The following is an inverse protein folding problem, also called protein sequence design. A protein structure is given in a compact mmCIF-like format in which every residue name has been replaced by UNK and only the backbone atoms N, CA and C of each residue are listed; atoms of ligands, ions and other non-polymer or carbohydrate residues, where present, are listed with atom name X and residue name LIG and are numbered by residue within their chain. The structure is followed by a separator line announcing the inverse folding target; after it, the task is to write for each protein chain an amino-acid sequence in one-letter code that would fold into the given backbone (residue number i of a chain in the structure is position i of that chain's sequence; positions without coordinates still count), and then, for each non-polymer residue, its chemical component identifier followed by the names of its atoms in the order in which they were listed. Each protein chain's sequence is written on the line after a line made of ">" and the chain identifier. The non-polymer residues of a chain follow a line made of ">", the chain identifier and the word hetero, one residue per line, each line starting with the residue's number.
data_IF_435081193330
#
_entry.id   IF_435081193330
#
_cell.length_a   1.000
_cell.length_b   1.000
_cell.length_c   1.000
_cell.angle_alpha   90.00
_cell.angle_beta   90.00
_cell.angle_gamma   90.00
#
_symmetry.space_group_name_H-M   'P 1'
#
loop_
_entity.id
_entity.type
_entity.pdbx_description
1 polymer ?
#
# COMPACT_ATOMS: atom_id res chain seq x y z
N UNK A 1 19.63 -22.49 -8.85
CA UNK A 1 20.14 -21.03 -8.68
C UNK A 1 19.06 -20.31 -7.57
N UNK A 2 19.17 -19.37 -6.81
CA UNK A 2 17.77 -19.03 -6.15
C UNK A 2 17.99 -17.76 -6.35
N UNK A 3 17.19 -17.06 -7.47
CA UNK A 3 16.72 -15.92 -8.00
C UNK A 3 16.55 -15.00 -6.72
N UNK A 4 17.20 -14.28 -5.64
CA UNK A 4 17.62 -13.29 -5.47
C UNK A 4 16.79 -12.13 -6.00
N UNK A 5 15.63 -12.16 -6.50
CA UNK A 5 15.04 -10.98 -6.47
C UNK A 5 15.18 -9.59 -5.44
N UNK A 6 16.19 -8.53 -5.96
CA UNK A 6 16.11 -7.78 -4.63
C UNK A 6 14.41 -7.07 -4.40
N UNK A 7 13.57 -7.55 -3.62
CA UNK A 7 12.57 -6.78 -3.03
C UNK A 7 12.60 -5.59 -2.57
N UNK A 8 12.38 -4.33 -3.29
CA UNK A 8 12.28 -2.87 -2.74
C UNK A 8 11.33 -2.61 -2.14
N UNK A 9 11.06 -2.25 -1.03
CA UNK A 9 9.65 -2.29 -0.06
C UNK A 9 10.14 -0.71 0.20
N UNK A 10 9.21 0.12 0.06
CA UNK A 10 9.30 1.90 0.10
C UNK A 10 8.07 2.27 1.04
N UNK A 11 8.51 2.06 2.21
CA UNK A 11 7.54 2.64 3.64
C UNK A 11 7.44 4.25 3.52
N UNK A 12 6.00 4.63 3.01
CA UNK A 12 5.82 6.06 3.46
C UNK A 12 5.11 6.08 4.60
N UNK A 13 5.50 6.35 5.44
CA UNK A 13 4.52 6.75 7.13
C UNK A 13 4.36 8.59 6.66
N UNK A 14 3.10 8.73 6.28
CA UNK A 14 2.69 9.88 6.84
C UNK A 14 1.37 9.73 8.10
N UNK A 15 1.55 11.19 8.56
CA UNK A 15 0.73 11.26 9.53
C UNK A 15 0.52 12.17 9.46
N UNK A 16 -0.81 12.58 9.32
CA UNK A 16 -1.95 13.53 8.51
C UNK A 16 -2.12 14.01 10.27
N UNK A 17 -1.77 15.50 10.69
CA UNK A 17 -2.42 15.72 11.83
C UNK A 17 -1.39 17.35 11.95
N UNK A 18 -2.56 18.13 11.09
CA UNK A 18 -2.33 19.72 11.24
C UNK A 18 -2.61 20.05 12.23
N UNK A 19 -1.97 20.84 13.52
CA UNK A 19 -2.57 21.55 14.42
C UNK A 19 -4.07 22.00 14.26
N UNK A 20 -4.81 22.07 15.49
CA UNK A 20 -6.12 22.70 16.42
C UNK A 20 -6.97 21.79 16.31
N UNK A 21 -7.21 20.97 17.23
CA UNK A 21 -8.37 20.02 17.98
C UNK A 21 -9.60 20.49 18.15
N UNK A 22 -10.79 20.03 17.42
CA UNK A 22 -10.97 18.77 18.61
C UNK A 22 -11.96 17.68 17.87
N UNK A 23 -11.63 16.26 18.87
CA UNK A 23 -12.12 15.50 18.14
C UNK A 23 -11.66 14.39 17.38
N UNK A 24 -11.13 13.17 17.69
CA UNK A 24 -11.01 11.97 16.46
C UNK A 24 -10.63 12.20 15.31
N UNK A 25 -9.07 13.25 15.09
CA UNK A 25 -8.75 12.96 14.00
C UNK A 25 -7.86 11.57 13.37
N UNK A 26 -8.57 10.91 12.56
CA UNK A 26 -8.29 9.59 12.62
C UNK A 26 -6.75 9.42 11.79
N UNK A 27 -5.93 8.76 12.76
CA UNK A 27 -4.82 8.85 12.35
C UNK A 27 -4.41 7.88 10.98
N UNK A 28 -4.08 8.25 9.59
CA UNK A 28 -3.98 7.19 9.02
C UNK A 28 -2.49 6.73 8.67
N UNK A 29 -2.64 5.61 8.61
CA UNK A 29 -1.53 5.19 8.24
C UNK A 29 -1.30 4.64 6.70
N UNK A 30 -0.14 4.48 5.83
CA UNK A 30 -0.08 3.94 4.36
C UNK A 30 0.99 3.32 4.35
N UNK A 31 1.41 2.16 3.62
CA UNK A 31 2.06 1.24 3.76
C UNK A 31 2.57 0.61 1.76
N UNK A 32 3.44 0.97 1.46
CA UNK A 32 3.24 0.59 -0.54
C UNK A 32 4.15 -0.38 -0.19
N UNK A 33 4.26 -1.91 -1.37
CA UNK A 33 5.35 -2.61 -1.51
C UNK A 33 5.21 -2.76 -2.69
N UNK A 34 6.47 -3.26 -3.69
CA UNK A 34 7.02 -3.54 -4.77
C UNK A 34 7.91 -4.81 -4.42
N UNK A 35 7.26 -6.02 -5.06
CA UNK A 35 8.21 -7.27 -5.04
C UNK A 35 8.25 -7.89 -6.65
N UNK A 36 9.17 -8.11 -6.99
CA UNK A 36 9.72 -8.99 -8.69
C UNK A 36 10.12 -10.08 -7.29
N UNK A 37 8.99 -11.53 -8.07
CA UNK A 37 9.46 -12.56 -7.27
C UNK A 37 9.36 -13.55 -8.87
N UNK A 38 9.88 -14.52 -9.54
CA UNK A 38 9.70 -15.29 -10.44
C UNK A 38 9.08 -16.39 -10.14
N UNK A 39 8.38 -16.80 -10.83
CA UNK A 39 8.17 -16.62 -12.08
C UNK A 39 6.50 -15.58 -11.77
N UNK A 40 6.41 -14.95 -11.34
CA UNK A 40 5.23 -14.42 -10.40
C UNK A 40 4.70 -13.19 -11.09
N UNK A 41 6.33 -12.32 -11.51
CA UNK A 41 6.34 -11.07 -11.85
C UNK A 41 6.42 -10.14 -10.84
N UNK A 42 6.38 -8.79 -11.04
CA UNK A 42 5.98 -7.99 -10.18
C UNK A 42 4.75 -7.91 -9.78
N UNK A 43 4.77 -7.65 -8.19
CA UNK A 43 3.54 -7.24 -7.58
C UNK A 43 3.47 -5.84 -6.37
N UNK A 44 3.19 -5.27 -6.80
CA UNK A 44 2.52 -4.25 -6.28
C UNK A 44 1.43 -4.08 -5.39
N UNK A 45 1.83 -3.06 -3.54
CA UNK A 45 0.57 -3.30 -2.95
C UNK A 45 0.60 -2.13 -2.28
N UNK A 46 -0.63 -1.01 -2.04
CA UNK A 46 -0.89 -0.21 -1.06
C UNK A 46 -2.21 -0.60 0.28
N UNK A 47 -1.43 -0.41 1.38
CA UNK A 47 -1.88 -0.58 2.57
C UNK A 47 -2.61 0.58 3.08
N UNK A 48 -3.40 0.81 3.67
CA UNK A 48 -4.07 1.96 4.44
C UNK A 48 -4.63 1.81 5.40
N UNK A 49 -4.15 1.82 6.62
CA UNK A 49 -5.02 1.90 7.86
C UNK A 49 -5.36 3.05 8.41
N UNK A 50 -6.46 3.04 8.96
CA UNK A 50 -7.39 4.33 9.52
C UNK A 50 -8.41 3.90 10.36
N UNK A 51 -7.57 4.63 11.98
CA UNK A 51 -8.29 4.28 12.87
C UNK A 51 -7.93 2.15 13.12
N UNK A 52 -8.71 1.70 12.97
CA UNK A 52 -8.46 0.19 12.87
C UNK A 52 -8.74 -0.43 11.60
N UNK A 53 -9.43 0.70 11.16
CA UNK A 53 -9.91 0.01 9.51
C UNK A 53 -8.75 0.05 8.49
N UNK A 54 -8.69 -1.38 7.71
CA UNK A 54 -6.81 -1.79 6.80
C UNK A 54 -7.86 -2.08 5.81
N UNK A 55 -7.57 -1.15 4.72
CA UNK A 55 -8.18 -0.59 2.89
C UNK A 55 -6.59 -1.74 2.23
N UNK A 56 -6.44 -2.57 1.37
CA UNK A 56 -5.38 -3.47 0.59
C UNK A 56 -5.91 -3.34 -0.70
N UNK A 57 -5.29 -2.28 -1.66
CA UNK A 57 -5.02 -2.59 -2.89
C UNK A 57 -3.66 -3.26 -3.47
N UNK A 58 -4.18 -3.97 -4.73
CA UNK A 58 -2.79 -5.03 -5.13
C UNK A 58 -2.90 -5.16 -6.60
N UNK A 59 -2.06 -5.06 -7.73
CA UNK A 59 -1.62 -4.71 -8.81
C UNK A 59 -0.28 -6.11 -8.74
N UNK A 60 -0.55 -7.01 -9.96
CA UNK A 60 0.18 -7.93 -10.06
C UNK A 60 0.16 -7.43 -12.45
N UNK A 61 1.66 -7.33 -12.28
CA UNK A 61 1.33 -7.31 -13.89
C UNK A 61 1.30 -8.02 -14.90
N UNK A 62 1.28 -9.56 -14.17
CA UNK A 62 1.30 -10.85 -14.66
C UNK A 62 -0.34 -11.25 -14.64
N UNK A 63 -1.40 -11.65 -15.74
CA UNK A 63 -2.69 -11.65 -15.39
C UNK A 63 -3.02 -13.11 -14.39
N UNK A 64 -1.85 -14.04 -14.72
CA UNK A 64 -2.22 -15.05 -13.60
C UNK A 64 -1.78 -15.03 -12.02
N UNK A 65 -0.89 -14.14 -11.95
CA UNK A 65 -0.65 -13.62 -10.63
C UNK A 65 -1.47 -12.95 -9.84
N UNK A 66 -2.24 -12.23 -10.74
CA UNK A 66 -3.68 -11.66 -10.42
C UNK A 66 -5.02 -11.84 -10.03
N UNK A 67 -4.98 -13.47 -10.89
CA UNK A 67 -6.06 -14.51 -10.51
C UNK A 67 -5.47 -15.14 -9.25
N UNK A 68 -4.58 -15.43 -8.75
CA UNK A 68 -4.11 -16.03 -7.78
C UNK A 68 -4.14 -15.30 -6.56
N UNK A 69 -3.62 -13.53 -6.43
CA UNK A 69 -4.20 -13.12 -5.94
C UNK A 69 -5.54 -12.67 -5.42
N UNK A 70 -6.57 -12.80 -6.42
CA UNK A 70 -7.88 -12.77 -5.98
C UNK A 70 -8.55 -14.07 -5.28
N UNK A 71 -7.78 -14.91 -5.81
CA UNK A 71 -8.25 -16.13 -4.94
C UNK A 71 -7.70 -16.46 -3.57
N UNK A 72 -6.63 -15.33 -3.91
CA UNK A 72 -6.37 -15.68 -1.88
C UNK A 72 -6.96 -14.34 -0.99
N UNK A 73 -7.94 -13.11 -1.84
CA UNK A 73 -8.48 -11.86 -1.47
C UNK A 73 -9.19 -12.48 0.31
N UNK A 74 -9.56 -13.61 0.58
CA UNK A 74 -10.73 -14.05 1.32
C UNK A 74 -10.21 -14.48 2.55
N UNK A 75 -8.86 -15.32 2.16
CA UNK A 75 -8.00 -15.27 3.37
C UNK A 75 -7.39 -14.09 3.91
N UNK A 76 -7.03 -13.31 3.29
CA UNK A 76 -6.05 -12.03 3.23
C UNK A 76 -7.20 -11.22 4.33
N UNK A 77 -8.34 -11.15 3.83
CA UNK A 77 -9.28 -10.43 5.15
C UNK A 77 -9.58 -11.29 6.56
N UNK A 78 -9.51 -13.23 6.67
CA UNK A 78 -9.37 -13.22 7.58
C UNK A 78 -8.02 -13.16 8.50
N UNK A 79 -7.18 -13.40 7.44
CA UNK A 79 -5.89 -12.91 8.30
C UNK A 79 -5.24 -11.54 8.97
N UNK A 80 -6.15 -9.98 8.19
CA UNK A 80 -6.16 -8.82 8.60
C UNK A 80 -7.44 -9.41 10.47
N UNK A 81 -8.41 -9.72 10.29
CA UNK A 81 -9.60 -9.62 11.43
C UNK A 81 -8.61 -10.70 12.44
N UNK A 82 -8.01 -11.64 12.18
CA UNK A 82 -6.94 -12.61 13.28
C UNK A 82 -6.45 -11.93 14.10
N UNK A 83 -5.22 -10.56 12.88
CA UNK A 83 -4.41 -9.56 13.55
C UNK A 83 -5.36 -8.28 13.99
N UNK A 84 -6.67 -8.22 14.54
CA UNK A 84 -7.30 -7.53 15.65
C UNK A 84 -7.23 -6.21 14.44
N UNK A 85 -6.99 -6.77 12.86
CA UNK A 85 -7.34 -5.36 12.44
C UNK A 85 -9.38 -5.25 11.74
N UNK A 86 -9.47 -4.46 11.38
CA UNK A 86 -11.07 -4.13 10.92
C UNK A 86 -10.52 -4.21 9.30
N UNK A 87 -11.02 -5.68 8.70
CA UNK A 87 -10.82 -5.77 6.93
C UNK A 87 -11.84 -4.82 6.42
N UNK A 88 -10.79 -3.47 5.49
CA UNK A 88 -11.80 -2.65 4.55
C UNK A 88 -11.81 -2.88 3.43
N UNK A 89 -11.85 -2.25 1.95
CA UNK A 89 -11.74 -2.55 0.98
C UNK A 89 -10.33 -3.00 0.78
N UNK A 90 -10.42 -4.71 -0.15
CA UNK A 90 -9.66 -5.31 -0.76
C UNK A 90 -9.71 -5.41 -1.94
N UNK A 91 -8.43 -4.92 -2.90
CA UNK A 91 -8.76 -4.59 -4.76
C UNK A 91 -7.59 -5.41 -5.06
N UNK A 92 -7.70 -6.11 -5.91
CA UNK A 92 -6.75 -6.34 -6.73
C UNK A 92 -7.14 -6.24 -8.09
N UNK A 93 -6.16 -5.58 -8.67
CA UNK A 93 -6.15 -5.38 -10.53
C UNK A 93 -5.17 -6.15 -11.33
N UNK A 94 -4.77 -5.67 -12.38
CA UNK A 94 -3.78 -6.45 -13.25
C UNK A 94 -2.99 -4.66 -14.01
N UNK A 95 -1.91 -5.24 -14.06
CA UNK A 95 -0.82 -4.73 -14.78
C UNK A 95 -0.27 -3.90 -13.34
N UNK A 96 0.28 -2.91 -13.20
CA UNK A 96 1.31 -2.01 -12.52
C UNK A 96 0.10 -0.86 -12.18
N UNK A 97 0.08 0.06 -10.67
CA UNK A 97 -0.07 0.88 -9.90
C UNK A 97 -0.33 2.05 -10.36
N UNK A 98 -1.20 3.01 -10.94
CA UNK A 98 -1.00 4.37 -11.16
C UNK A 98 0.50 5.49 -10.40
N UNK A 99 1.20 5.73 -11.41
CA UNK A 99 2.11 6.60 -11.20
C UNK A 99 1.41 7.31 -9.64
N UNK A 100 2.16 7.61 -8.51
CA UNK A 100 1.96 8.78 -7.47
C UNK A 100 1.74 9.83 -8.59
N UNK A 101 0.53 10.38 -7.72
CA UNK A 101 0.59 12.02 -8.73
C UNK A 101 1.81 12.83 -7.60
N UNK A 102 2.80 13.37 -8.51
CA UNK A 102 3.71 14.72 -7.91
C UNK A 102 3.09 15.45 -6.78
N UNK A 103 3.70 14.89 -5.43
CA UNK A 103 3.24 15.30 -3.93
C UNK A 103 3.19 17.49 -4.49
N UNK A 104 2.01 17.99 -4.63
CA UNK A 104 2.11 19.41 -4.68
C UNK A 104 2.95 20.10 -4.26
N UNK A 105 3.46 20.49 -4.67
CA UNK A 105 4.98 21.26 -4.27
C UNK A 105 4.14 22.70 -3.31
N UNK A 106 4.41 22.13 -2.40
CA UNK A 106 4.51 23.27 -1.23
C UNK A 106 5.38 24.18 -1.00
N UNK A 107 6.18 25.40 -0.99
CA UNK A 107 6.78 26.20 -0.81
C UNK A 107 8.04 25.51 0.34
N UNK A 108 9.07 25.42 -0.22
CA UNK A 108 10.36 25.78 0.33
C UNK A 108 11.61 25.78 -0.58
N UNK A 109 11.91 26.74 -1.09
CA UNK A 109 12.94 27.25 -1.29
C UNK A 109 13.21 28.66 -1.06
N UNK A 110 14.27 28.72 -0.04
CA UNK A 110 14.70 29.96 0.81
C UNK A 110 15.81 29.85 -0.38
N UNK A 111 15.74 30.92 -1.31
CA UNK A 111 17.31 31.48 -1.75
C UNK A 111 17.73 31.96 -0.28
N UNK A 112 18.79 31.57 -0.38
CA UNK A 112 19.95 31.93 0.16
C UNK A 112 21.06 32.47 -0.96
N UNK A 113 21.46 33.97 -0.77
CA UNK A 113 22.11 34.45 -2.02
C UNK A 113 23.60 33.98 -2.01
#
# INVERSE_FOLDING_TARGET
>A
MTAQGTAMAQFEISRDGGAIEPEAATRVWRARFSLDVEPAGPVHALITLSGERTSVRMWAERPATAAQLRAGAAQLSEALGKAELQPGEIVIRDGAPPSPAPARAGHFLDRAL
#
